data_IF_608728742631
#
_entry.id   IF_608728742631
#
_cell.length_a   1.000
_cell.length_b   1.000
_cell.length_c   1.000
_cell.angle_alpha   90.00
_cell.angle_beta   90.00
_cell.angle_gamma   90.00
#
_symmetry.space_group_name_H-M   'P 1'
#
loop_
_entity.id
_entity.type
_entity.pdbx_description
1 polymer ?
#
# COMPACT_ATOMS: atom_id res chain seq x y z
N UNK A 1 -8.28 -17.44 -7.26
CA UNK A 1 -7.76 -16.64 -6.29
C UNK A 1 -7.59 -15.79 -6.17
N UNK A 2 -7.44 -14.49 -5.28
CA UNK A 2 -7.07 -13.40 -5.80
C UNK A 2 -5.40 -13.02 -5.51
N UNK A 3 -4.67 -12.15 -6.56
CA UNK A 3 -3.13 -12.09 -5.74
C UNK A 3 -3.14 -11.46 -4.90
N UNK A 4 -1.95 -12.00 -4.17
CA UNK A 4 -1.32 -11.05 -2.99
C UNK A 4 -1.47 -9.52 -3.11
N UNK A 5 -2.14 -8.43 -2.49
CA UNK A 5 -1.78 -7.12 -2.84
C UNK A 5 -0.15 -6.70 -2.71
N UNK A 6 -0.03 -5.76 -3.29
CA UNK A 6 1.28 -5.02 -2.95
C UNK A 6 1.47 -3.40 -2.46
N UNK A 7 1.91 -2.96 -1.58
CA UNK A 7 1.51 -1.79 -1.14
C UNK A 7 2.81 -1.22 -1.15
N UNK A 8 2.88 0.62 -1.17
CA UNK A 8 3.64 1.36 -1.47
C UNK A 8 3.91 2.18 -0.18
N UNK A 9 5.25 2.92 -0.01
CA UNK A 9 5.59 3.21 1.26
C UNK A 9 4.43 4.05 2.02
N UNK A 10 3.72 5.11 0.92
CA UNK A 10 2.80 5.89 1.74
C UNK A 10 1.88 5.55 2.66
N UNK A 11 1.40 4.82 1.93
CA UNK A 11 -0.07 4.05 3.07
C UNK A 11 0.83 3.22 4.04
N UNK A 12 1.82 2.52 3.66
CA UNK A 12 1.87 1.56 4.32
C UNK A 12 2.63 2.77 6.34
N UNK A 13 3.31 3.56 5.90
CA UNK A 13 3.79 4.62 6.79
C UNK A 13 2.55 5.25 7.56
N UNK A 14 1.55 5.47 6.55
CA UNK A 14 0.16 6.31 7.17
C UNK A 14 -0.35 5.40 8.43
N UNK A 15 -0.66 4.25 7.56
CA UNK A 15 -1.33 3.06 8.77
C UNK A 15 -0.94 2.64 10.04
N UNK A 16 0.63 2.46 9.73
CA UNK A 16 1.67 1.71 10.49
C UNK A 16 1.53 3.13 12.03
N UNK A 17 1.27 4.59 11.52
CA UNK A 17 1.93 5.04 12.24
C UNK A 17 0.20 5.67 13.40
N UNK A 18 -0.54 5.49 12.09
CA UNK A 18 -2.26 5.89 13.17
C UNK A 18 -2.64 4.44 14.01
N UNK A 19 -1.76 2.91 14.07
CA UNK A 19 -2.81 2.06 14.60
C UNK A 19 -3.07 1.36 13.99
N UNK A 20 -2.98 1.97 12.37
CA UNK A 20 -4.40 0.94 11.61
C UNK A 20 -3.58 -0.54 10.92
N UNK A 21 -2.46 -0.85 11.13
CA UNK A 21 -2.06 -1.83 10.01
C UNK A 21 -3.03 -2.58 10.04
N UNK A 22 -3.30 -3.27 10.72
CA UNK A 22 -3.95 -4.63 10.30
C UNK A 22 -5.48 -4.35 9.21
N UNK A 23 -5.86 -3.17 9.06
CA UNK A 23 -7.10 -3.07 8.44
C UNK A 23 -6.65 -3.62 6.72
N UNK A 24 -5.45 -3.74 6.54
CA UNK A 24 -4.51 -4.42 5.52
C UNK A 24 -4.89 -6.25 5.51
N UNK A 25 -5.47 -6.54 6.15
CA UNK A 25 -6.04 -7.88 6.44
C UNK A 25 -7.34 -7.79 6.13
N UNK A 26 -8.08 -6.89 5.82
CA UNK A 26 -9.49 -7.09 5.07
C UNK A 26 -9.27 -7.09 3.37
N UNK A 27 -8.11 -7.03 3.34
CA UNK A 27 -7.90 -7.23 1.31
C UNK A 27 -7.54 -8.56 1.25
N UNK A 28 -6.68 -9.11 2.49
CA UNK A 28 -5.61 -10.46 1.99
C UNK A 28 -4.95 -11.24 3.45
N UNK A 29 -4.80 -11.98 3.40
CA UNK A 29 -4.13 -13.05 4.80
C UNK A 29 -2.78 -12.44 4.32
N UNK A 30 -2.14 -11.89 3.67
CA UNK A 30 -0.36 -11.49 3.57
C UNK A 30 -0.34 -10.53 2.56
N UNK A 31 0.20 -9.38 2.82
CA UNK A 31 0.58 -8.11 2.04
C UNK A 31 2.00 -8.22 1.42
N UNK A 32 2.34 -7.89 0.20
CA UNK A 32 3.76 -8.15 0.01
C UNK A 32 4.14 -6.33 -0.22
N UNK A 33 5.41 -6.12 0.01
CA UNK A 33 6.24 -5.14 -0.14
C UNK A 33 7.52 -4.94 -0.58
N UNK A 34 7.13 -4.07 -1.39
CA UNK A 34 8.97 -4.34 -2.62
C UNK A 34 10.21 -4.00 -2.12
N UNK A 35 10.96 -4.74 -2.10
CA UNK A 35 12.39 -4.58 -1.08
C UNK A 35 12.78 -2.70 -1.50
N UNK A 36 12.84 -2.04 -2.77
CA UNK A 36 12.75 -0.79 -2.68
C UNK A 36 11.57 0.12 -1.83
N UNK A 37 10.91 -0.17 -1.22
CA UNK A 37 9.83 0.52 -0.47
C UNK A 37 10.29 0.48 0.66
N UNK A 38 10.74 -0.93 1.24
CA UNK A 38 11.35 -1.11 2.68
C UNK A 38 12.72 -0.30 2.29
N UNK A 39 13.32 -0.19 1.86
CA UNK A 39 14.81 0.91 2.18
C UNK A 39 14.20 1.79 2.11
N UNK A 40 13.09 2.51 0.84
CA UNK A 40 13.10 3.73 1.56
C UNK A 40 12.42 4.50 2.93
N UNK A 41 11.35 3.34 3.55
CA UNK A 41 11.38 3.66 5.00
C UNK A 41 12.17 3.85 5.68
N UNK A 42 13.50 2.56 5.65
CA UNK A 42 14.34 3.11 6.27
C UNK A 42 15.36 4.24 6.13
N UNK A 43 15.11 4.81 5.10
CA UNK A 43 16.52 5.81 4.68
C UNK A 43 15.56 7.13 5.13
N UNK A 44 14.10 6.89 4.96
CA UNK A 44 13.63 8.22 5.67
C UNK A 44 14.15 8.71 7.58
N UNK A 45 14.29 7.84 8.25
CA UNK A 45 15.10 8.36 9.39
C UNK A 45 14.04 8.62 10.23
N UNK A 46 12.79 8.90 10.25
CA UNK A 46 11.98 9.17 11.34
C UNK A 46 10.55 8.15 11.10
N UNK A 47 11.53 7.08 10.87
CA UNK A 47 9.91 6.03 10.18
C UNK A 47 10.17 4.52 11.11
N UNK A 48 10.78 5.24 12.36
CA UNK A 48 10.85 3.79 13.40
C UNK A 48 9.54 3.12 13.51
N UNK A 49 8.37 3.28 13.66
CA UNK A 49 6.96 2.97 14.12
C UNK A 49 7.07 1.94 12.56
N UNK A 50 7.02 2.53 11.43
CA UNK A 50 6.38 1.82 10.35
C UNK A 50 7.65 0.42 10.08
N UNK A 51 9.20 0.81 10.31
CA UNK A 51 10.33 -0.37 10.66
C UNK A 51 9.93 -1.26 11.18
N UNK A 52 9.74 -0.50 12.28
CA UNK A 52 9.64 -2.19 13.66
C UNK A 52 7.96 -2.51 13.24
N UNK A 53 7.09 -2.05 12.65
CA UNK A 53 5.95 -2.61 11.99
C UNK A 53 6.06 -4.13 10.85
N UNK A 54 6.70 -3.43 10.40
CA UNK A 54 7.54 -4.23 9.03
C UNK A 54 7.82 -5.69 9.48
N UNK A 55 8.89 -5.84 10.59
CA UNK A 55 9.98 -6.75 10.94
C UNK A 55 9.11 -7.34 11.94
N UNK A 56 7.83 -6.82 12.80
CA UNK A 56 7.48 -7.19 13.40
C UNK A 56 5.96 -8.40 13.09
N UNK A 57 5.36 -7.58 11.82
CA UNK A 57 4.43 -8.61 11.70
C UNK A 57 4.40 -9.31 10.38
N UNK A 58 4.74 -10.95 10.93
CA UNK A 58 5.04 -11.73 10.01
C UNK A 58 4.14 -11.37 8.77
N UNK A 59 2.98 -11.17 8.65
CA UNK A 59 2.24 -11.33 6.94
C UNK A 59 2.16 -10.23 6.40
N UNK A 60 3.03 -9.38 6.89
CA UNK A 60 4.16 -8.17 5.95
C UNK A 60 4.83 -8.84 5.36
N UNK A 61 5.25 -9.36 3.64
CA UNK A 61 6.45 -10.17 3.39
C UNK A 61 7.43 -8.76 2.67
N UNK A 62 8.73 -8.84 2.71
CA UNK A 62 9.53 -8.08 1.77
C UNK A 62 9.65 -9.06 0.34
N UNK A 63 9.32 -8.66 -0.29
CA UNK A 63 9.98 -9.35 -1.70
C UNK A 63 10.72 -8.72 -2.52
N UNK A 64 11.12 -9.24 -3.29
CA UNK A 64 12.56 -8.93 -4.05
C UNK A 64 11.79 -7.95 -5.12
N UNK A 65 12.49 -6.50 -5.24
CA UNK A 65 12.01 -5.43 -6.35
C UNK A 65 11.97 -5.85 -7.47
N UNK A 66 11.07 -5.66 -8.74
CA UNK A 66 11.33 -6.54 -9.56
C UNK A 66 12.04 -5.19 -10.52
N UNK A 67 12.96 -5.45 -11.82
CA UNK A 67 13.09 -4.68 -12.43
C UNK A 67 12.03 -3.85 -13.17
N UNK A 68 11.82 -2.14 -13.01
CA UNK A 68 10.72 -1.63 -13.70
C UNK A 68 10.73 -2.17 -15.47
N UNK A 69 9.14 -2.17 -15.57
CA UNK A 69 8.64 -2.33 -16.77
C UNK A 69 8.72 -1.26 -17.41
N UNK A 70 9.34 -1.24 -18.89
CA UNK A 70 9.75 0.57 -19.98
C UNK A 70 7.95 0.98 -19.87
N UNK A 71 7.48 0.21 -20.14
CA UNK A 71 5.77 1.33 -20.22
C UNK A 71 5.68 1.66 -18.70
N UNK A 72 5.86 1.27 -17.49
CA UNK A 72 6.19 2.30 -16.21
C UNK A 72 6.68 2.91 -16.24
N UNK A 73 8.46 2.88 -16.78
CA UNK A 73 9.54 3.53 -16.48
C UNK A 73 9.05 4.71 -17.72
N UNK A 74 8.50 4.84 -18.37
CA UNK A 74 7.66 5.90 -19.26
C UNK A 74 7.16 7.27 -17.93
N UNK A 75 6.98 6.69 -16.74
CA UNK A 75 5.73 7.37 -16.01
C UNK A 75 6.39 8.38 -15.40
N UNK A 76 7.80 8.20 -15.30
CA UNK A 76 8.85 8.56 -14.14
C UNK A 76 8.66 8.75 -13.05
N UNK A 77 8.23 7.74 -12.67
CA UNK A 77 7.84 7.46 -10.91
C UNK A 77 9.05 7.48 -10.32
N UNK A 78 8.48 7.31 -8.73
CA UNK A 78 9.58 7.39 -7.79
C UNK A 78 10.07 5.60 -7.89
N UNK A 79 11.28 5.08 -7.07
CA UNK A 79 11.15 3.68 -7.34
C UNK A 79 10.61 3.10 -6.77
N UNK A 80 9.80 3.15 -5.22
CA UNK A 80 8.72 2.49 -4.49
C UNK A 80 7.40 2.04 -5.63
N UNK A 81 7.18 3.41 -6.41
CA UNK A 81 5.55 3.39 -6.75
C UNK A 81 6.09 2.33 -8.07
N UNK A 82 6.99 2.40 -8.54
CA UNK A 82 7.44 1.55 -10.24
C UNK A 82 7.21 0.31 -9.55
N UNK A 83 8.60 0.17 -8.62
CA UNK A 83 8.36 -1.25 -7.69
C UNK A 83 6.78 -1.57 -7.92
N UNK A 84 5.86 -1.18 -7.28
CA UNK A 84 4.56 -1.90 -6.83
C UNK A 84 3.93 -1.70 -8.36
N UNK A 85 3.68 -1.33 -8.84
CA UNK A 85 3.49 -1.21 -10.12
C UNK A 85 3.56 -1.86 -11.46
N UNK A 86 5.08 -2.31 -11.72
CA UNK A 86 5.68 -3.07 -12.06
C UNK A 86 4.99 -4.41 -11.98
N UNK A 87 5.34 -4.69 -10.56
CA UNK A 87 4.91 -5.92 -9.88
C UNK A 87 3.20 -5.95 -10.16
N UNK A 88 2.66 -4.98 -10.30
CA UNK A 88 0.95 -5.66 -10.07
C UNK A 88 0.77 -5.65 -11.68
N UNK A 89 1.45 -5.04 -12.53
CA UNK A 89 1.21 -5.12 -14.28
C UNK A 89 1.56 -6.68 -14.37
N UNK A 90 2.43 -7.28 -14.17
CA UNK A 90 3.06 -8.72 -14.49
C UNK A 90 2.39 -9.96 -13.54
N UNK A 91 1.57 -9.46 -12.78
CA UNK A 91 0.87 -10.21 -11.97
C UNK A 91 -0.49 -9.91 -12.05
N UNK A 92 -1.50 -10.32 -13.12
CA UNK A 92 -2.57 -9.69 -13.34
C UNK A 92 -3.56 -9.73 -12.04
N UNK A 93 -4.58 -8.88 -11.86
CA UNK A 93 -5.37 -9.43 -10.71
C UNK A 93 -4.70 -8.78 -9.21
N UNK A 94 -3.33 -8.68 -9.76
CA UNK A 94 -2.97 -7.87 -8.11
C UNK A 94 -3.41 -6.09 -7.97
N UNK A 95 -3.70 -6.13 -6.63
CA UNK A 95 -4.37 -4.83 -5.95
C UNK A 95 -3.22 -4.08 -5.93
N UNK A 96 -2.77 -2.71 -6.10
CA UNK A 96 -1.79 -2.03 -5.71
C UNK A 96 -2.20 -0.40 -4.77
N UNK A 97 -1.45 -0.87 -3.49
CA UNK A 97 -2.25 -0.06 -2.40
C UNK A 97 -1.38 1.35 -2.55
N UNK A 98 -2.14 1.96 -3.39
CA UNK A 98 -1.07 4.00 -3.30
C UNK A 98 -1.38 4.45 -3.18
N UNK A 99 -1.52 5.56 -2.80
CA UNK A 99 -2.27 6.79 -2.58
C UNK A 99 -1.54 8.17 -3.70
N UNK A 100 -0.08 8.03 -4.23
CA UNK A 100 0.35 9.32 -4.82
C UNK A 100 -0.56 9.22 -6.22
N UNK A 101 -1.02 10.36 -6.54
CA UNK A 101 -1.83 10.15 -7.98
C UNK A 101 -1.28 10.08 -9.15
N UNK A 102 -0.03 10.35 -9.54
CA UNK A 102 0.50 9.80 -10.63
C UNK A 102 0.75 8.67 -10.73
N UNK A 103 0.57 8.00 -9.86
CA UNK A 103 0.92 6.51 -10.03
C UNK A 103 -0.19 5.64 -9.91
N UNK A 104 -1.32 5.96 -9.50
CA UNK A 104 -2.90 6.02 -9.84
C UNK A 104 -3.53 6.28 -11.35
N UNK A 105 -2.88 7.18 -11.98
CA UNK A 105 -3.15 7.46 -13.56
C UNK A 105 -2.30 6.46 -13.73
N UNK A 106 -1.20 6.25 -13.57
CA UNK A 106 -0.21 5.05 -14.50
C UNK A 106 -1.26 3.21 -14.17
N UNK A 107 -1.67 3.50 -13.22
CA UNK A 107 -2.04 2.31 -12.64
C UNK A 107 -3.86 2.50 -13.71
N UNK A 108 -4.36 3.43 -13.82
CA UNK A 108 -6.31 3.45 -14.16
C UNK A 108 -5.52 3.36 -16.09
N UNK A 109 -4.30 3.51 -16.38
CA UNK A 109 -3.66 3.34 -17.72
C UNK A 109 -3.56 1.82 -18.57
N UNK A 110 -3.50 0.84 -17.25
CA UNK A 110 -2.70 -0.08 -17.66
C UNK A 110 -3.55 -1.03 -17.12
N UNK A 111 -4.50 -0.82 -16.52
CA UNK A 111 -5.92 -1.43 -15.98
C UNK A 111 -5.40 -2.46 -14.75
N UNK A 112 -4.75 -1.86 -13.97
CA UNK A 112 -4.22 -2.44 -12.54
C UNK A 112 -5.11 -1.38 -11.33
N UNK A 113 -5.37 -2.67 -10.75
CA UNK A 113 -6.64 -2.03 -9.93
C UNK A 113 -6.08 -1.31 -8.51
N UNK A 114 -6.10 -0.48 -8.07
CA UNK A 114 -5.56 0.21 -7.28
C UNK A 114 -6.02 0.48 -5.99
N UNK A 115 -5.78 0.78 -4.62
CA UNK A 115 -6.81 1.44 -3.36
C UNK A 115 -6.11 2.27 -2.73
N UNK A 116 -6.41 3.24 -2.24
CA UNK A 116 -5.66 4.34 -1.61
C UNK A 116 -6.13 3.99 0.06
N UNK A 117 -5.21 4.65 0.51
CA UNK A 117 -5.43 4.58 2.36
C UNK A 117 -7.12 4.82 2.45
N UNK A 118 -7.16 6.01 1.76
CA UNK A 118 -9.03 6.18 2.34
C UNK A 118 -10.02 5.28 2.20
N UNK A 119 -9.82 4.84 0.92
CA UNK A 119 -10.60 3.40 0.47
C UNK A 119 -10.41 2.69 1.42
N UNK A 120 -9.84 1.99 1.92
CA UNK A 120 -9.01 1.26 3.01
C UNK A 120 -10.08 1.00 4.24
N UNK A 121 -10.08 2.66 4.75
CA UNK A 121 -10.29 3.28 6.15
C UNK A 121 -11.88 2.90 6.05
N UNK A 122 -12.52 3.26 4.50
CA UNK A 122 -14.03 3.47 4.27
C UNK A 122 -14.24 2.13 4.03
N UNK A 123 -13.61 0.79 3.78
CA UNK A 123 -14.19 -0.39 3.72
C UNK A 123 -13.93 -0.75 5.19
N UNK A 124 -13.43 -0.53 6.21
CA UNK A 124 -12.98 -1.34 7.27
C UNK A 124 -14.27 -1.09 7.78
N UNK A 125 -14.69 1.05 8.12
CA UNK A 125 -15.76 1.23 8.43
C UNK A 125 -17.06 1.04 8.57
N UNK A 126 -17.44 0.21 6.76
CA UNK A 126 -18.44 -0.29 6.46
C UNK A 126 -18.35 -1.74 7.10
N UNK A 127 -17.40 -2.09 7.36
CA UNK A 127 -17.50 -3.31 8.02
C UNK A 127 -17.44 -3.19 9.62
N UNK A 128 -17.59 -2.40 10.48
CA UNK A 128 -17.42 -2.33 11.64
C UNK A 128 -16.61 -2.77 12.39
N UNK A 129 -15.09 -2.53 11.37
CA UNK A 129 -13.85 -2.75 12.18
C UNK A 129 -13.47 -1.30 12.59
N UNK A 130 -13.54 -0.34 12.68
CA UNK A 130 -13.73 0.70 13.36
C UNK A 130 -14.84 1.73 13.59
N UNK A 131 -14.48 1.58 15.00
CA UNK A 131 -15.86 2.60 15.70
C UNK A 131 -15.50 4.03 14.95
N UNK A 132 -17.01 4.90 15.04
CA UNK A 132 -16.75 5.95 14.62
C UNK A 132 -16.13 6.81 15.15
N UNK A 133 -15.69 7.45 14.46
CA UNK A 133 -14.52 7.89 14.58
C UNK A 133 -14.52 8.88 15.17
N UNK A 134 -14.50 9.29 15.81
CA UNK A 134 -14.16 9.60 16.50
C UNK A 134 -13.66 10.55 16.32
N UNK A 135 -14.10 11.37 17.33
CA UNK A 135 -13.78 11.86 17.36
C UNK A 135 -13.18 12.89 16.99
N UNK A 136 -13.18 13.07 16.78
CA UNK A 136 -12.76 13.66 16.65
C UNK A 136 -12.66 13.88 15.45
N UNK A 137 -13.47 13.71 15.17
CA UNK A 137 -13.36 13.51 14.59
C UNK A 137 -14.15 13.25 13.66
N UNK A 138 -14.66 13.24 13.25
CA UNK A 138 -14.89 12.99 12.27
C UNK A 138 -15.33 12.80 11.70
N UNK A 139 -15.31 12.84 11.59
CA UNK A 139 -14.87 12.19 10.94
C UNK A 139 -16.00 11.46 9.78
N UNK A 140 -15.32 10.66 9.52
CA UNK A 140 -15.99 10.45 8.89
C UNK A 140 -16.96 9.50 8.91
N UNK A 141 -18.30 10.31 8.98
CA UNK A 141 -19.03 9.81 9.86
C UNK A 141 -19.95 9.36 8.24
N UNK A 142 -20.48 8.43 7.99
CA UNK A 142 -20.85 8.20 6.86
C UNK A 142 -21.39 8.12 6.57
#
# INVERSE_FOLDING_TARGET
MAETPIINASPLIYLSKAGLIDLLQLLSPQIFIPDAVATEILRRGDSDVTAATISQTGWLQVIETPVTSPIIQAWDLGMGESAVLTWAYTHPGTEAIVDDLAARKCAAALEIPVRGTLGLVLVAKQRGKISEARPGHCPIKE
#
